data_IF_164735676254
#
_entry.id   IF_164735676254
#
_cell.length_a   1.000
_cell.length_b   1.000
_cell.length_c   1.000
_cell.angle_alpha   90.00
_cell.angle_beta   90.00
_cell.angle_gamma   90.00
#
_symmetry.space_group_name_H-M   'P 1'
#
loop_
_entity.id
_entity.type
_entity.pdbx_description
1 polymer ?
#
# COMPACT_ATOMS: atom_id res chain seq x y z
N UNK A 1 17.09 -15.93 -0.50
CA UNK A 1 16.77 -15.13 0.28
C UNK A 1 15.69 -15.16 1.13
N UNK A 2 15.14 -15.05 2.40
CA UNK A 2 14.08 -15.73 3.21
C UNK A 2 13.00 -14.79 2.69
N UNK A 3 11.56 -14.90 3.13
CA UNK A 3 10.41 -14.12 2.65
C UNK A 3 10.77 -13.26 4.29
N UNK A 4 11.44 -13.31 5.03
CA UNK A 4 11.94 -12.31 5.99
C UNK A 4 12.92 -11.11 5.45
N UNK A 5 13.54 -11.68 5.17
CA UNK A 5 14.70 -10.52 4.60
C UNK A 5 13.90 -10.08 3.12
N UNK A 6 13.22 -11.04 2.13
CA UNK A 6 13.03 -10.22 1.57
C UNK A 6 11.38 -8.86 2.22
N UNK A 7 10.71 -9.53 3.12
CA UNK A 7 9.84 -8.01 3.98
C UNK A 7 10.88 -6.85 4.48
N UNK A 8 12.42 -6.93 4.68
CA UNK A 8 12.83 -6.25 5.47
C UNK A 8 13.21 -5.03 3.88
N UNK A 9 13.68 -5.49 2.97
CA UNK A 9 14.18 -5.14 1.90
C UNK A 9 13.13 -4.49 1.35
N UNK A 10 11.86 -4.97 1.67
CA UNK A 10 10.66 -4.24 1.03
C UNK A 10 10.49 -2.91 1.49
N UNK A 11 11.02 -3.06 3.07
CA UNK A 11 10.46 -1.43 3.94
C UNK A 11 11.75 -0.48 3.21
N UNK A 12 12.73 -1.11 2.81
CA UNK A 12 13.84 -0.31 2.85
C UNK A 12 13.33 0.81 1.46
N UNK A 13 12.70 -0.13 0.61
CA UNK A 13 12.23 0.10 -1.17
C UNK A 13 11.74 1.69 -0.50
N UNK A 14 10.45 1.23 0.42
CA UNK A 14 9.38 2.15 0.58
C UNK A 14 10.27 3.47 1.55
N UNK A 15 10.83 3.13 2.74
CA UNK A 15 11.37 4.19 3.32
C UNK A 15 12.55 5.32 2.29
N UNK A 16 13.45 4.14 1.66
CA UNK A 16 14.36 5.06 0.69
C UNK A 16 14.23 5.40 -0.60
N UNK A 17 13.34 4.87 -0.93
CA UNK A 17 13.15 4.36 -2.61
C UNK A 17 12.57 5.67 -3.37
N UNK A 18 12.97 6.04 -4.55
CA UNK A 18 11.94 7.35 -5.24
C UNK A 18 11.10 6.29 -6.19
N UNK A 19 11.55 4.73 -6.64
CA UNK A 19 10.64 4.57 -7.72
C UNK A 19 9.69 3.56 -7.37
N UNK A 20 8.42 3.87 -6.63
CA UNK A 20 7.41 2.50 -6.42
C UNK A 20 6.99 2.08 -7.03
N UNK A 21 7.19 2.02 -8.02
CA UNK A 21 6.82 1.19 -9.16
C UNK A 21 7.80 -0.27 -8.78
N UNK A 22 9.00 -0.41 -8.56
CA UNK A 22 10.65 -0.88 -8.36
C UNK A 22 9.48 -1.54 -6.97
N UNK A 23 9.69 -0.68 -5.75
CA UNK A 23 8.71 -1.55 -4.60
C UNK A 23 8.05 -2.78 -4.83
N UNK A 24 6.86 -2.30 -5.94
CA UNK A 24 6.06 -2.83 -6.16
C UNK A 24 6.15 -4.09 -7.19
N UNK A 25 6.65 -4.22 -7.91
CA UNK A 25 7.55 -5.43 -8.78
C UNK A 25 7.89 -6.05 -7.56
N UNK A 26 8.87 -5.66 -7.02
CA UNK A 26 9.87 -6.83 -5.95
C UNK A 26 8.49 -7.39 -4.80
N UNK A 27 7.60 -6.22 -4.43
CA UNK A 27 6.56 -7.54 -4.01
C UNK A 27 6.03 -9.09 -4.73
N UNK A 28 5.66 -8.58 -5.80
CA UNK A 28 4.80 -9.48 -6.69
C UNK A 28 6.13 -10.44 -7.27
N UNK A 29 7.31 -9.87 -7.61
CA UNK A 29 8.52 -10.88 -7.89
C UNK A 29 8.91 -12.10 -6.83
N UNK A 30 8.66 -11.76 -5.35
CA UNK A 30 9.64 -12.46 -4.07
C UNK A 30 8.32 -12.83 -3.09
N UNK A 31 7.26 -11.66 -3.16
CA UNK A 31 6.39 -12.46 -2.05
C UNK A 31 4.90 -12.67 -2.34
N UNK A 32 4.40 -12.42 -3.16
CA UNK A 32 3.01 -12.30 -3.66
C UNK A 32 2.36 -13.79 -3.38
N UNK A 33 3.40 -14.50 -4.76
CA UNK A 33 2.88 -15.65 -4.32
C UNK A 33 3.33 -17.04 -3.53
N UNK A 34 4.59 -16.11 -2.74
CA UNK A 34 5.68 -16.66 -1.72
C UNK A 34 4.76 -17.64 -0.69
N UNK A 35 3.97 -19.12 -0.74
CA UNK A 35 3.39 -19.97 0.57
C UNK A 35 3.87 -19.47 2.00
N UNK A 36 5.36 -19.32 1.63
CA UNK A 36 6.28 -18.84 3.36
C UNK A 36 5.76 -17.26 3.78
N UNK A 37 5.59 -16.54 2.95
CA UNK A 37 5.07 -14.94 2.89
C UNK A 37 3.31 -14.87 2.91
N UNK A 38 2.69 -15.83 2.82
CA UNK A 38 1.09 -15.87 2.65
C UNK A 38 1.00 -16.29 3.97
N UNK A 39 1.24 -17.46 4.60
CA UNK A 39 1.51 -18.55 5.97
C UNK A 39 1.41 -17.54 7.24
N UNK A 40 2.41 -16.24 7.14
CA UNK A 40 3.07 -15.32 7.84
C UNK A 40 1.57 -14.44 8.71
N UNK A 41 0.48 -13.93 7.62
CA UNK A 41 -0.19 -12.82 8.12
C UNK A 41 -1.35 -13.57 8.26
N UNK A 42 -2.69 -12.56 8.93
CA UNK A 42 -3.77 -12.77 9.31
C UNK A 42 -4.74 -11.99 9.13
N UNK A 43 -5.67 -12.15 8.16
CA UNK A 43 -6.98 -10.87 8.02
C UNK A 43 -7.01 -10.29 9.07
N UNK A 44 -7.11 -8.92 8.83
CA UNK A 44 -7.21 -7.91 10.21
C UNK A 44 -8.00 -6.14 9.94
N UNK A 45 -8.86 -6.13 10.56
CA UNK A 45 -9.32 -5.06 10.35
C UNK A 45 -8.62 -3.97 10.87
N UNK A 46 -8.32 -2.20 9.79
CA UNK A 46 -7.63 -1.26 10.13
C UNK A 46 -8.35 -0.19 9.82
N UNK A 47 -9.40 0.53 10.98
CA UNK A 47 -9.94 1.69 10.44
C UNK A 47 -8.77 2.90 9.19
N UNK A 48 -7.88 3.01 10.07
CA UNK A 48 -6.91 4.35 10.02
C UNK A 48 -6.21 3.77 8.40
N UNK A 49 -6.21 2.30 7.41
CA UNK A 49 -5.56 2.27 6.32
C UNK A 49 -6.82 2.26 5.43
N UNK A 50 -8.10 1.73 6.07
CA UNK A 50 -8.96 2.08 5.46
C UNK A 50 -9.83 3.28 5.39
N UNK A 51 -9.13 4.10 5.99
CA UNK A 51 -9.25 5.85 5.84
C UNK A 51 -8.32 5.92 4.72
N UNK A 52 -7.07 6.03 4.75
CA UNK A 52 -6.21 6.30 3.64
C UNK A 52 -6.64 5.81 2.55
N UNK A 53 -7.25 4.26 1.95
CA UNK A 53 -7.31 3.90 0.79
C UNK A 53 -8.03 4.50 0.06
N UNK A 54 -9.50 4.74 1.23
CA UNK A 54 -10.40 5.70 0.21
C UNK A 54 -10.27 7.04 0.09
N UNK A 55 -9.64 8.00 1.00
CA UNK A 55 -8.90 9.30 0.86
C UNK A 55 -8.07 9.00 -0.72
N UNK A 56 -7.01 8.19 -0.84
CA UNK A 56 -6.38 7.71 -1.80
C UNK A 56 -7.27 7.85 -2.96
N UNK A 57 -8.38 6.64 -3.18
CA UNK A 57 -9.67 6.84 -3.94
C UNK A 57 -10.22 8.09 -4.58
N UNK A 58 -10.86 8.39 -3.61
CA UNK A 58 -11.19 9.79 -3.61
C UNK A 58 -10.38 10.95 -4.65
N UNK A 59 -9.38 10.92 -4.52
CA UNK A 59 -8.32 12.15 -5.06
C UNK A 59 -7.78 11.44 -6.30
N UNK A 60 -7.39 10.21 -6.18
CA UNK A 60 -6.42 9.77 -7.59
C UNK A 60 -7.01 8.78 -8.73
N UNK A 61 -8.67 8.54 -8.52
CA UNK A 61 -10.00 8.06 -9.21
C UNK A 61 -11.24 8.87 -9.02
N UNK A 62 -12.25 8.11 -9.43
CA UNK A 62 -13.26 8.97 -9.41
C UNK A 62 -13.91 9.25 -8.29
N UNK A 63 -14.79 10.52 -7.57
CA UNK A 63 -14.93 10.50 -6.38
C UNK A 63 -16.05 9.68 -6.20
N UNK A 64 -16.78 9.24 -6.92
CA UNK A 64 -18.19 8.67 -6.53
C UNK A 64 -17.60 7.25 -6.53
N UNK A 65 -16.47 6.57 -7.10
CA UNK A 65 -15.88 5.33 -6.34
C UNK A 65 -15.89 4.74 -5.20
N UNK A 66 -16.47 4.03 -4.43
CA UNK A 66 -15.89 3.33 -3.28
C UNK A 66 -15.02 2.27 -3.38
N UNK A 67 -14.51 2.87 -2.64
CA UNK A 67 -13.08 1.48 -2.39
C UNK A 67 -12.89 0.92 -1.07
N UNK A 68 -12.82 0.00 -0.98
CA UNK A 68 -12.42 -1.46 -0.08
C UNK A 68 -11.15 -2.13 -0.48
N UNK A 69 -11.08 -2.32 0.94
CA UNK A 69 -9.90 -3.11 1.18
C UNK A 69 -9.54 -4.61 2.03
N UNK A 70 -9.15 -5.46 1.15
CA UNK A 70 -8.53 -6.96 2.32
C UNK A 70 -7.22 -6.83 2.80
N UNK A 71 -7.44 -6.66 4.18
CA UNK A 71 -5.69 -6.29 4.91
C UNK A 71 -5.31 -7.81 5.92
N UNK A 72 -4.40 -8.09 5.01
CA UNK A 72 -3.90 -8.82 6.21
C UNK A 72 -2.51 -8.20 7.22
N UNK A 73 -2.05 -8.29 8.12
CA UNK A 73 -1.47 -8.26 9.14
C UNK A 73 -0.50 -9.36 9.49
N UNK A 74 1.33 -9.05 8.95
CA UNK A 74 2.22 -10.11 9.66
C UNK A 74 2.37 -9.49 11.19
N UNK A 75 2.13 -9.48 12.07
CA UNK A 75 2.62 -9.52 13.51
C UNK A 75 4.10 -9.17 13.67
N UNK A 76 4.90 -10.20 13.30
CA UNK A 76 6.36 -10.16 13.75
C UNK A 76 6.76 -9.33 12.73
N UNK A 77 6.30 -8.45 11.92
CA UNK A 77 7.42 -7.28 11.36
C UNK A 77 6.21 -6.13 11.57
N UNK A 78 5.22 -6.01 12.49
CA UNK A 78 4.47 -4.96 12.36
C UNK A 78 3.90 -4.43 10.54
N UNK A 79 3.81 -5.07 9.74
CA UNK A 79 3.78 -4.87 8.44
C UNK A 79 1.97 -5.31 8.05
N UNK A 80 1.56 -4.48 7.67
CA UNK A 80 0.51 -4.91 6.70
C UNK A 80 0.42 -4.53 5.36
N UNK A 81 -0.31 -5.54 4.60
CA UNK A 81 -0.98 -5.42 3.13
C UNK A 81 -1.93 -5.80 2.66
N UNK A 82 -2.29 -5.44 1.48
CA UNK A 82 -3.58 -5.73 1.36
C UNK A 82 -4.33 -5.64 -0.46
N UNK A 83 -4.81 -6.36 -0.79
CA UNK A 83 -5.62 -6.07 -2.08
C UNK A 83 -6.86 -4.38 -1.72
N UNK A 84 -6.85 -4.13 -3.22
CA UNK A 84 -7.92 -2.51 -2.74
C UNK A 84 -8.66 -3.28 -4.06
N UNK A 85 -10.27 -2.54 -3.92
CA UNK A 85 -10.86 -3.38 -5.03
C UNK A 85 -11.72 -1.86 -5.08
N UNK A 86 -12.04 -0.92 -6.04
CA UNK A 86 -12.58 0.77 -5.78
C UNK A 86 -13.08 0.45 -7.07
N UNK A 87 -14.59 0.05 -7.34
CA UNK A 87 -15.12 0.00 -8.71
C UNK A 87 -14.44 -0.91 -9.53
N UNK A 88 -14.09 -0.67 -11.41
CA UNK A 88 -13.33 -1.18 -11.63
C UNK A 88 -11.85 -1.32 -11.22
N UNK A 89 -11.37 -0.47 -10.69
CA UNK A 89 -10.05 0.02 -10.21
C UNK A 89 -9.65 -0.85 -9.34
N UNK A 90 -7.83 -1.42 -9.30
CA UNK A 90 -7.73 -2.33 -8.25
C UNK A 90 -6.25 -1.50 -7.44
N UNK A 91 -5.78 -2.26 -6.66
CA UNK A 91 -4.59 -1.89 -5.90
C UNK A 91 -4.00 -2.77 -5.10
N UNK A 92 -3.12 -1.91 -4.18
CA UNK A 92 -2.50 -2.57 -3.38
C UNK A 92 -2.10 -1.58 -2.49
N UNK A 93 -1.67 -1.91 -1.18
CA UNK A 93 -1.79 -1.13 0.20
C UNK A 93 -0.17 -2.01 1.01
N UNK A 94 0.19 -1.79 1.05
CA UNK A 94 1.32 -1.40 2.23
C UNK A 94 1.87 -0.87 3.32
N UNK A 95 2.05 -1.05 4.54
CA UNK A 95 2.44 0.20 5.48
C UNK A 95 3.17 -0.93 6.51
N UNK A 96 4.00 -0.05 7.35
CA UNK A 96 5.07 -0.26 8.05
C UNK A 96 4.59 0.18 9.40
N UNK A 97 4.15 -0.13 10.51
CA UNK A 97 4.19 0.23 11.81
C UNK A 97 5.35 0.77 12.56
N UNK A 98 6.51 0.39 12.03
CA UNK A 98 7.48 0.85 12.86
C UNK A 98 8.21 2.37 12.57
N UNK A 99 8.10 2.39 10.98
CA UNK A 99 8.41 3.91 10.28
C UNK A 99 7.25 4.50 9.96
N UNK A 100 5.89 4.32 10.40
CA UNK A 100 4.73 4.85 9.72
C UNK A 100 4.41 5.16 8.86
N UNK A 101 5.08 4.42 8.04
CA UNK A 101 5.37 4.36 6.47
C UNK A 101 4.32 3.80 6.10
N UNK A 102 3.86 4.18 4.89
CA UNK A 102 2.45 3.07 3.86
C UNK A 102 3.14 3.38 1.87
N UNK A 103 2.49 2.42 1.65
CA UNK A 103 2.15 2.88 -0.35
C UNK A 103 0.65 2.32 -0.48
N UNK A 104 0.18 3.31 -1.31
CA UNK A 104 -1.07 2.92 -1.79
C UNK A 104 -0.67 2.79 -3.05
N UNK A 105 -1.30 2.10 -3.79
CA UNK A 105 -0.93 1.64 -5.31
C UNK A 105 -2.01 1.57 -6.01
N UNK A 106 -2.99 3.05 -7.08
CA UNK A 106 -4.05 2.58 -7.52
C UNK A 106 -4.24 2.36 -9.02
N UNK A 107 -4.28 1.15 -9.82
CA UNK A 107 -4.05 1.07 -11.16
C UNK A 107 -6.10 1.19 -11.30
N UNK A 108 -5.53 2.61 -12.66
CA UNK A 108 -6.88 2.69 -13.42
C UNK A 108 -6.98 1.87 -14.47
N UNK A 109 -8.55 1.04 -14.45
CA UNK A 109 -9.14 0.50 -15.88
C UNK A 109 -9.10 1.78 -17.18
N UNK A 110 -9.43 2.74 -16.46
CA UNK A 110 -9.55 3.76 -17.97
C UNK A 110 -8.10 4.44 -18.40
N UNK A 111 -7.07 5.04 -17.30
CA UNK A 111 -6.11 5.28 -17.85
C UNK A 111 -4.94 4.45 -17.83
N UNK A 112 -5.31 3.28 -17.51
CA UNK A 112 -4.15 2.28 -17.72
C UNK A 112 -2.66 2.56 -16.78
N UNK A 113 -3.26 3.50 -15.84
CA UNK A 113 -1.62 4.25 -15.46
C UNK A 113 -1.67 3.63 -14.13
N UNK A 114 -0.88 3.63 -13.36
CA UNK A 114 -0.68 3.01 -11.59
C UNK A 114 -0.32 4.60 -10.98
N UNK A 115 -1.13 4.92 -10.04
CA UNK A 115 -1.46 5.72 -9.25
C UNK A 115 -0.14 5.31 -7.58
N UNK A 116 0.79 6.13 -6.83
CA UNK A 116 1.55 5.88 -6.18
C UNK A 116 1.41 6.34 -5.27
N UNK A 117 1.08 6.68 -4.34
CA UNK A 117 0.52 7.60 -3.17
C UNK A 117 1.40 6.79 -1.36
N UNK A 118 2.62 7.19 -1.31
CA UNK A 118 3.44 7.16 -0.09
C UNK A 118 2.76 7.79 0.78
N UNK A 119 2.22 7.33 1.93
CA UNK A 119 1.76 8.14 2.89
C UNK A 119 2.42 7.72 4.55
N UNK A 120 2.04 8.56 5.35
CA UNK A 120 2.39 8.39 6.91
C UNK A 120 1.18 8.48 7.30
N UNK A 121 1.03 7.73 8.55
CA UNK A 121 -0.24 7.20 10.01
C UNK A 121 0.15 6.81 10.87
N UNK A 122 0.55 8.09 11.78
CA UNK A 122 0.91 7.93 12.78
C UNK A 122 -0.64 7.23 13.81
N UNK A 123 -0.27 6.71 14.90
CA UNK A 123 -1.42 6.35 15.81
C UNK A 123 -1.74 7.58 16.71
N UNK A 124 -2.41 8.88 16.16
CA UNK A 124 -2.69 10.11 16.81
C UNK A 124 -4.10 9.51 17.82
N UNK A 125 -3.97 10.28 18.92
CA UNK A 125 -5.58 10.24 20.22
C UNK A 125 -6.43 10.93 19.07
N UNK A 126 -6.05 11.28 18.67
CA UNK A 126 -7.30 12.76 17.93
C UNK A 126 -7.24 12.12 16.54
N UNK A 127 -7.23 11.61 15.88
CA UNK A 127 -7.98 10.83 14.82
C UNK A 127 -6.05 11.04 13.83
N UNK A 128 -6.29 10.12 12.71
CA UNK A 128 -5.09 10.08 11.92
C UNK A 128 -4.96 11.09 10.88
N UNK A 129 -3.69 11.63 10.82
CA UNK A 129 -3.38 12.80 10.06
C UNK A 129 -2.50 12.17 8.81
N UNK A 130 -3.00 12.01 7.62
CA UNK A 130 -2.73 11.84 6.47
C UNK A 130 -1.75 12.58 5.52
N UNK A 131 -0.53 12.23 5.53
CA UNK A 131 0.18 13.65 5.01
C UNK A 131 0.75 12.43 3.64
N UNK A 132 0.15 12.93 2.28
CA UNK A 132 0.65 12.15 1.37
C UNK A 132 1.84 13.02 0.72
N UNK A 133 3.45 12.73 0.51
CA UNK A 133 3.92 13.29 -0.47
C UNK A 133 3.30 13.32 -1.75
N UNK A 134 3.56 14.63 -2.22
CA UNK A 134 3.49 15.07 -3.58
C UNK A 134 4.20 14.22 -4.64
N UNK A 135 3.87 13.15 -5.59
CA UNK A 135 4.57 12.73 -6.40
C UNK A 135 4.24 13.42 -7.55
N UNK A 136 5.15 14.55 -8.43
CA UNK A 136 4.59 14.36 -9.92
C UNK A 136 3.89 13.29 -10.36
N UNK A 137 2.67 13.65 -11.06
CA UNK A 137 1.92 12.86 -11.96
C UNK A 137 3.27 12.17 -13.21
N UNK A 138 3.26 10.49 -13.04
CA UNK A 138 4.22 10.14 -14.06
C UNK A 138 4.12 10.80 -15.93
N UNK A 139 5.03 11.18 -16.24
CA UNK A 139 5.23 11.62 -17.28
C UNK A 139 4.63 10.86 -18.82
N UNK A 140 3.57 11.40 -19.41
CA UNK A 140 3.36 10.94 -20.36
C UNK A 140 4.33 10.03 -21.70
N UNK A 141 3.94 8.98 -21.46
CA UNK A 141 4.28 8.43 -22.57
C UNK A 141 4.43 8.87 -24.38
#
# INVERSE_FOLDING_TARGET
MTANDHIRALRCLLEVGEDFGEMRRYFYDHLAESPAFLGMGKPKKNTILRAVVRGAATRYLDPSVRAEVALIRIRKHGMWHGAIRAGAHGGDIFYFESSEMGLVSLSSSVTRRVEYVRFRAAKSPTGAVITAPQYPPSPPN
#
